data_IF_722114477500
#
_entry.id   IF_722114477500
#
_cell.length_a   1.000
_cell.length_b   1.000
_cell.length_c   1.000
_cell.angle_alpha   90.00
_cell.angle_beta   90.00
_cell.angle_gamma   90.00
#
_symmetry.space_group_name_H-M   'P 1'
#
loop_
_entity.id
_entity.type
_entity.pdbx_description
1 polymer ?
#
# COMPACT_ATOMS: atom_id res chain seq x y z
N UNK A 1 39.07 -8.38 -7.06
CA UNK A 1 38.70 -9.76 -5.58
C UNK A 1 37.52 -8.61 -4.94
N UNK A 2 37.09 -7.93 -5.23
CA UNK A 2 36.10 -7.33 -4.88
C UNK A 2 34.99 -7.36 -4.90
N UNK A 3 34.70 -7.91 -6.34
CA UNK A 3 33.57 -7.31 -7.08
C UNK A 3 32.16 -8.57 -6.84
N UNK A 4 32.81 -9.69 -6.43
CA UNK A 4 32.13 -11.34 -6.05
C UNK A 4 31.78 -11.10 -4.32
N UNK A 5 31.76 -10.30 -3.57
CA UNK A 5 31.37 -10.28 -2.07
C UNK A 5 30.17 -9.43 -2.30
N UNK A 6 29.67 -8.50 -3.35
CA UNK A 6 28.35 -7.92 -3.42
C UNK A 6 27.71 -8.53 -3.98
N UNK A 7 27.60 -9.88 -4.74
CA UNK A 7 26.67 -10.33 -5.44
C UNK A 7 26.27 -11.43 -3.76
N UNK A 8 27.02 -11.88 -3.14
CA UNK A 8 26.63 -12.62 -1.95
C UNK A 8 25.69 -12.15 -1.10
N UNK A 9 25.62 -10.72 -1.02
CA UNK A 9 24.88 -10.50 0.52
C UNK A 9 23.48 -9.95 -0.08
N UNK A 10 23.28 -9.91 -1.32
CA UNK A 10 21.98 -9.58 -2.21
C UNK A 10 20.93 -10.91 -2.07
N UNK A 11 21.94 -12.08 -2.65
CA UNK A 11 21.49 -12.91 -1.76
C UNK A 11 20.92 -13.46 -0.35
N UNK A 12 21.63 -12.88 0.45
CA UNK A 12 20.92 -13.02 1.78
C UNK A 12 19.76 -12.60 1.89
N UNK A 13 19.47 -11.37 1.19
CA UNK A 13 18.32 -10.82 1.81
C UNK A 13 17.10 -11.07 1.27
N UNK A 14 17.44 -11.94 -0.11
CA UNK A 14 16.25 -12.61 -0.75
C UNK A 14 15.63 -13.72 -0.13
N UNK A 15 16.44 -14.62 0.69
CA UNK A 15 16.18 -15.88 1.57
C UNK A 15 15.45 -15.63 3.05
N UNK A 16 15.71 -14.79 3.59
CA UNK A 16 15.11 -14.19 4.71
C UNK A 16 13.72 -13.55 4.93
N UNK A 17 13.05 -13.03 3.68
CA UNK A 17 11.51 -12.91 3.34
C UNK A 17 11.07 -13.99 3.30
N UNK A 18 11.61 -15.46 2.69
CA UNK A 18 10.51 -16.19 2.12
C UNK A 18 10.52 -17.60 3.46
N UNK A 19 10.89 -17.42 4.47
CA UNK A 19 10.68 -18.58 5.62
C UNK A 19 10.27 -17.27 6.95
N UNK A 20 9.18 -16.49 7.04
CA UNK A 20 8.37 -16.40 8.12
C UNK A 20 6.66 -17.03 7.90
N UNK A 21 7.01 -18.16 7.82
CA UNK A 21 5.38 -19.04 7.82
C UNK A 21 5.83 -18.95 9.25
N UNK A 22 4.35 -18.57 10.21
CA UNK A 22 3.66 -18.91 11.11
C UNK A 22 3.07 -18.16 12.33
N UNK A 23 1.76 -17.57 12.05
CA UNK A 23 0.84 -18.14 13.57
C UNK A 23 -0.52 -17.46 13.24
N UNK A 24 -1.48 -18.30 13.35
CA UNK A 24 -2.63 -18.13 13.72
C UNK A 24 -3.24 -16.09 13.20
N UNK A 25 -4.10 -15.98 12.51
CA UNK A 25 -5.34 -15.26 12.18
C UNK A 25 -6.14 -15.24 11.18
N UNK A 26 -7.67 -15.29 11.37
CA UNK A 26 -8.43 -15.91 10.70
C UNK A 26 -8.20 -15.19 9.20
N UNK A 27 -8.39 -16.59 7.88
CA UNK A 27 -7.97 -15.85 6.73
C UNK A 27 -9.27 -15.32 6.16
N UNK A 28 -9.02 -13.84 5.61
CA UNK A 28 -9.61 -13.14 5.11
C UNK A 28 -10.81 -13.96 4.09
N UNK A 29 -12.03 -13.58 4.32
CA UNK A 29 -12.63 -14.13 3.39
C UNK A 29 -12.54 -14.25 2.03
N UNK A 30 -11.93 -15.50 1.08
CA UNK A 30 -11.81 -15.45 -0.38
C UNK A 30 -12.86 -14.57 -0.97
N UNK A 31 -13.68 -13.87 -0.64
CA UNK A 31 -14.53 -12.79 -0.97
C UNK A 31 -13.89 -11.90 -0.76
N UNK A 32 -13.05 -10.54 -1.44
CA UNK A 32 -12.63 -9.26 -0.87
C UNK A 32 -14.15 -8.17 -0.94
N UNK A 33 -13.80 -7.52 -0.47
CA UNK A 33 -14.78 -6.51 -0.74
C UNK A 33 -15.06 -6.20 -1.97
N UNK A 34 -16.36 -6.62 -2.24
CA UNK A 34 -16.75 -5.97 -4.27
C UNK A 34 -16.85 -4.55 -4.02
N UNK A 35 -16.91 -3.76 -3.10
CA UNK A 35 -17.20 -2.23 -3.54
C UNK A 35 -15.98 -1.51 -3.26
N UNK A 36 -15.96 -1.04 -4.77
CA UNK A 36 -14.66 0.03 -5.49
C UNK A 36 -14.85 1.04 -5.24
N UNK A 37 -14.18 1.75 -4.46
CA UNK A 37 -14.09 3.30 -4.66
C UNK A 37 -13.09 4.00 -5.23
N UNK A 38 -13.11 5.42 -6.03
CA UNK A 38 -12.12 5.89 -6.19
C UNK A 38 -11.38 6.96 -5.31
N UNK A 39 -10.01 7.15 -5.08
CA UNK A 39 -9.42 7.79 -4.08
C UNK A 39 -9.02 8.91 -5.14
N UNK A 40 -8.90 10.67 -4.15
CA UNK A 40 -8.51 11.30 -4.77
C UNK A 40 -7.70 12.45 -3.69
N UNK A 41 -6.51 13.36 -4.49
CA UNK A 41 -5.96 14.12 -3.52
C UNK A 41 -6.99 15.07 -3.23
N UNK A 42 -7.12 15.93 -2.20
CA UNK A 42 -8.27 16.48 -1.64
C UNK A 42 -7.58 17.89 -2.07
N UNK A 43 -6.19 18.08 -2.08
CA UNK A 43 -5.52 19.42 -2.49
C UNK A 43 -6.01 20.18 -4.04
N UNK A 44 -5.71 19.01 -5.29
CA UNK A 44 -5.56 19.09 -6.59
C UNK A 44 -6.91 18.23 -7.30
N UNK A 45 -7.84 17.39 -6.57
CA UNK A 45 -8.73 16.55 -7.03
C UNK A 45 -8.38 15.34 -7.70
N UNK A 46 -6.91 15.13 -8.19
CA UNK A 46 -6.13 14.10 -8.76
C UNK A 46 -7.11 12.89 -8.28
N UNK A 47 -7.19 11.72 -9.64
CA UNK A 47 -7.17 10.36 -8.94
C UNK A 47 -5.89 10.06 -8.34
N UNK A 48 -5.99 9.44 -7.42
CA UNK A 48 -4.61 8.59 -6.99
C UNK A 48 -4.72 7.10 -7.11
N UNK A 49 -5.84 6.52 -6.48
CA UNK A 49 -6.03 5.09 -6.52
C UNK A 49 -7.18 4.94 -6.78
N UNK A 50 -7.70 3.55 -7.55
CA UNK A 50 -8.58 3.02 -7.33
C UNK A 50 -8.59 1.76 -6.01
N UNK A 51 -9.69 1.67 -5.13
CA UNK A 51 -9.17 0.79 -3.92
C UNK A 51 -10.86 0.44 -3.67
N UNK A 52 -10.40 -1.23 -3.62
CA UNK A 52 -11.49 -2.39 -2.50
C UNK A 52 -11.82 -2.02 -1.11
N UNK A 53 -12.53 -1.13 -0.84
CA UNK A 53 -13.21 -0.25 0.18
C UNK A 53 -13.62 -1.74 1.45
N UNK A 54 -13.33 -1.89 2.51
CA UNK A 54 -14.43 -2.62 3.15
C UNK A 54 -14.59 -2.04 4.57
N UNK A 55 -15.85 -1.81 4.79
CA UNK A 55 -16.58 -1.71 5.61
C UNK A 55 -17.10 0.30 5.60
N UNK A 56 -17.50 0.60 5.98
CA UNK A 56 -18.49 1.94 6.01
C UNK A 56 -17.39 3.44 6.41
N UNK A 57 -16.31 2.99 7.27
CA UNK A 57 -15.93 4.03 8.02
C UNK A 57 -14.62 4.68 6.97
N UNK A 58 -14.00 5.57 8.14
CA UNK A 58 -12.57 6.23 7.28
C UNK A 58 -12.14 5.58 6.76
N UNK A 59 -11.40 5.99 5.79
CA UNK A 59 -10.18 5.37 5.16
C UNK A 59 -8.71 5.90 5.66
N UNK A 60 -8.57 5.29 6.65
CA UNK A 60 -6.78 5.15 7.75
C UNK A 60 -6.27 4.71 6.46
N UNK A 61 -6.30 3.52 6.65
CA UNK A 61 -5.42 2.50 5.87
C UNK A 61 -5.66 1.82 4.57
N UNK A 62 -5.07 1.98 3.83
CA UNK A 62 -4.65 1.20 2.05
C UNK A 62 -4.00 0.12 2.10
N UNK A 63 -4.72 -1.06 1.91
CA UNK A 63 -3.57 -1.71 2.02
C UNK A 63 -3.01 -2.40 0.37
N UNK A 64 -2.08 -2.17 0.16
CA UNK A 64 -1.25 -2.54 -0.90
C UNK A 64 -2.29 -3.47 -2.04
N UNK A 65 -2.25 -4.55 -1.54
CA UNK A 65 -3.28 -5.88 -1.88
C UNK A 65 -4.59 -5.93 -2.39
N UNK A 66 -4.93 -4.30 -2.09
CA UNK A 66 -6.88 -4.26 -2.34
C UNK A 66 -6.51 -3.11 -3.25
N UNK A 67 -5.12 -2.29 -3.81
CA UNK A 67 -5.55 -1.46 -4.77
C UNK A 67 -5.76 -2.30 -6.17
N UNK A 68 -6.47 -1.54 -7.26
CA UNK A 68 -6.93 -1.75 -8.07
C UNK A 68 -6.50 -1.41 -9.07
N UNK A 69 -5.77 -0.25 -9.10
CA UNK A 69 -5.47 0.84 -10.15
C UNK A 69 -4.62 1.72 -9.33
N UNK A 70 -3.68 1.87 -9.94
CA UNK A 70 -2.20 2.78 -9.11
C UNK A 70 -2.05 4.05 -10.52
N UNK A 71 -2.07 5.19 -10.10
CA UNK A 71 -2.31 6.11 -10.72
C UNK A 71 -0.80 7.70 -10.46
N UNK A 72 0.01 7.22 -9.17
CA UNK A 72 0.89 8.05 -8.92
C UNK A 72 1.96 7.04 -9.32
N UNK A 73 2.78 8.32 -9.53
CA UNK A 73 4.07 8.10 -10.14
C UNK A 73 5.25 8.01 -9.24
N UNK A 74 4.77 8.36 -7.91
CA UNK A 74 5.60 8.17 -6.70
C UNK A 74 5.45 7.81 -5.66
N UNK A 75 5.83 6.63 -5.09
CA UNK A 75 4.31 6.12 -3.83
C UNK A 75 4.32 6.86 -2.85
N UNK A 76 3.12 7.32 -2.04
CA UNK A 76 2.62 8.22 -1.26
C UNK A 76 2.79 9.96 -1.86
N UNK A 77 3.04 9.86 -2.85
CA UNK A 77 3.23 11.52 -3.86
C UNK A 77 2.05 11.66 -4.50
N UNK A 78 1.63 13.03 -4.54
CA UNK A 78 0.51 13.04 -5.61
C UNK A 78 1.08 13.27 -6.66
N UNK A 79 1.07 12.77 -7.74
CA UNK A 79 1.39 12.96 -9.49
C UNK A 79 1.55 14.91 -9.97
N UNK A 80 0.70 15.00 -9.19
CA UNK A 80 0.18 16.55 -9.95
C UNK A 80 0.20 17.93 -8.87
N UNK A 81 0.26 17.64 -7.61
CA UNK A 81 0.66 18.58 -6.73
C UNK A 81 1.36 18.32 -5.93
N UNK A 82 2.39 17.24 -5.61
CA UNK A 82 3.56 16.73 -5.13
C UNK A 82 3.58 16.67 -3.78
N UNK A 83 2.42 16.71 -3.44
CA UNK A 83 2.21 16.53 -1.66
C UNK A 83 2.54 15.36 -1.57
N UNK A 84 2.78 14.70 -0.43
CA UNK A 84 2.64 13.82 0.16
C UNK A 84 1.38 13.11 1.35
N UNK A 85 0.30 12.72 0.49
CA UNK A 85 -0.59 11.79 0.79
C UNK A 85 -0.69 10.80 1.83
N UNK A 86 -0.15 10.31 2.00
CA UNK A 86 0.16 8.66 2.52
C UNK A 86 1.34 8.78 3.31
N UNK A 87 1.30 7.08 3.88
CA UNK A 87 3.09 7.35 4.43
C UNK A 87 2.64 5.38 3.93
N UNK A 88 4.21 4.82 4.20
CA UNK A 88 4.18 3.62 3.77
C UNK A 88 4.48 3.12 5.38
N UNK A 89 3.66 1.98 5.28
CA UNK A 89 3.52 1.49 6.73
C UNK A 89 3.42 -0.19 6.50
N UNK A 90 3.40 -0.97 7.63
CA UNK A 90 2.99 -2.50 7.91
C UNK A 90 2.13 -2.74 9.16
N UNK A 91 0.86 -2.65 8.29
CA UNK A 91 0.19 -3.39 9.44
C UNK A 91 -0.06 -5.03 9.64
N UNK A 92 -0.09 -4.76 10.99
CA UNK A 92 -0.02 -6.17 11.37
C UNK A 92 0.63 -7.67 10.20
N UNK A 93 1.88 -7.02 9.65
CA UNK A 93 2.73 -7.95 8.54
C UNK A 93 2.56 -7.67 7.09
N UNK A 94 1.15 -7.20 6.76
CA UNK A 94 0.97 -6.55 5.36
C UNK A 94 1.17 -5.08 5.06
N UNK A 95 1.82 -4.68 4.09
CA UNK A 95 2.18 -3.50 3.31
C UNK A 95 0.61 -2.91 3.12
N UNK A 96 0.46 -1.90 3.36
CA UNK A 96 -0.49 -0.89 3.69
C UNK A 96 0.28 0.57 3.67
N UNK A 97 -0.75 1.69 3.01
CA UNK A 97 -0.64 2.68 2.98
C UNK A 97 -1.43 3.59 4.30
N UNK A 98 -0.72 4.11 5.22
CA UNK A 98 -1.55 5.26 6.04
C UNK A 98 -1.99 6.50 5.51
N UNK A 99 -2.71 6.88 5.45
CA UNK A 99 -3.55 7.97 4.59
C UNK A 99 -3.29 8.89 5.52
N UNK A 100 -2.99 10.30 5.57
CA UNK A 100 -2.95 11.52 5.81
C UNK A 100 -4.19 11.82 5.74
N UNK A 101 -4.62 12.35 7.33
CA UNK A 101 -5.95 12.71 7.26
C UNK A 101 -6.10 14.09 6.75
N UNK A 102 -7.26 14.29 6.61
CA UNK A 102 -7.83 15.45 5.24
C UNK A 102 -6.87 15.59 3.93
N UNK A 103 -5.94 14.90 4.16
CA UNK A 103 -4.83 15.25 2.39
C UNK A 103 -5.67 14.30 1.68
N UNK A 104 -6.49 13.27 1.45
CA UNK A 104 -7.62 12.33 0.60
C UNK A 104 -8.92 12.06 0.81
N UNK A 105 -9.36 12.02 -0.12
CA UNK A 105 -10.96 12.40 0.06
C UNK A 105 -11.26 10.99 -1.23
N UNK A 106 -12.56 10.11 -0.94
CA UNK A 106 -13.08 9.24 -1.54
C UNK A 106 -14.34 9.32 -2.02
N UNK A 107 -14.68 8.72 -3.56
CA UNK A 107 -16.31 8.36 -3.79
C UNK A 107 -16.64 7.43 -4.12
#
# INVERSE_FOLDING_TARGET
>A
MVLTLYSIRIATYNNDIINSKSKNMAKPNKKGPTRTVDIFCAKCKTQLFKYRKGGKGALVKCFKERIVADFTHTPCICPNCGQEFARDTLVRGTPAFKMIGGKVTFK
#
